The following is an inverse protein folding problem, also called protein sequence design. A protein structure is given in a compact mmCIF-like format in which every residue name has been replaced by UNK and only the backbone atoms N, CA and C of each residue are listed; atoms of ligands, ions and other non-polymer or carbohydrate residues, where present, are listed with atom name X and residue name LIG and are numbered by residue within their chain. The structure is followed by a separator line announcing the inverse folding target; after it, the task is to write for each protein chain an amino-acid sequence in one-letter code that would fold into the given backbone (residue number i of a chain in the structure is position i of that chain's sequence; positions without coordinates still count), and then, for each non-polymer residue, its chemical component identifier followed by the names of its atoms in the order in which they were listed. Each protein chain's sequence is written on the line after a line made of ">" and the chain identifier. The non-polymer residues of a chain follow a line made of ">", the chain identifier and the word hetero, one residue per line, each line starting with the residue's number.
data_IF_640482265816
#
_entry.id   IF_640482265816
#
_cell.length_a   1.000
_cell.length_b   1.000
_cell.length_c   1.000
_cell.angle_alpha   90.00
_cell.angle_beta   90.00
_cell.angle_gamma   90.00
#
_symmetry.space_group_name_H-M   'P 1'
#
loop_
_entity.id
_entity.type
_entity.pdbx_description
1 polymer ?
#
# COMPACT_ATOMS: atom_id res chain seq x y z
N UNK A 1 0.42 -14.24 -9.76
CA UNK A 1 0.99 -13.35 -8.34
C UNK A 1 1.71 -12.24 -8.17
N UNK A 2 1.07 -11.43 -7.43
CA UNK A 2 1.30 -9.92 -7.73
C UNK A 2 3.06 -9.40 -8.16
N UNK A 3 3.77 -9.67 -7.98
CA UNK A 3 5.18 -9.96 -8.49
C UNK A 3 5.28 -10.07 -10.09
N UNK A 4 4.12 -11.27 -10.40
CA UNK A 4 4.29 -12.03 -11.94
C UNK A 4 3.23 -10.53 -12.46
N UNK A 5 2.55 -10.07 -11.84
CA UNK A 5 1.41 -8.76 -12.25
C UNK A 5 2.06 -7.09 -12.41
N UNK A 6 3.18 -7.69 -11.83
CA UNK A 6 3.89 -6.00 -11.35
C UNK A 6 5.12 -5.85 -12.53
N UNK A 7 5.59 -7.02 -13.21
CA UNK A 7 6.57 -7.54 -13.93
C UNK A 7 5.99 -7.53 -15.64
N UNK A 8 4.60 -7.49 -15.62
CA UNK A 8 4.09 -7.40 -17.28
C UNK A 8 4.03 -5.93 -17.07
N UNK A 9 3.84 -5.10 -16.25
CA UNK A 9 3.76 -3.56 -16.28
C UNK A 9 4.47 -2.76 -16.36
N UNK A 10 6.01 -3.20 -15.42
CA UNK A 10 7.17 -2.25 -15.05
C UNK A 10 7.89 -3.40 -15.49
N UNK A 11 9.64 -2.26 -15.54
CA UNK A 11 10.83 -3.11 -15.78
C UNK A 11 11.03 -3.50 -14.41
N UNK A 12 12.01 -4.14 -13.55
CA UNK A 12 12.29 -4.89 -12.61
C UNK A 12 12.49 -4.30 -11.24
N UNK A 13 13.48 -2.67 -12.07
CA UNK A 13 14.30 -1.82 -11.22
C UNK A 13 13.28 -1.02 -10.70
N UNK A 14 11.99 -0.99 -10.79
CA UNK A 14 10.72 -0.24 -10.72
C UNK A 14 9.74 -0.75 -9.69
N UNK A 15 10.38 -1.87 -9.21
CA UNK A 15 9.00 -2.91 -8.16
C UNK A 15 9.90 -2.59 -7.12
N UNK A 16 9.04 -1.85 -5.99
CA UNK A 16 9.65 -1.83 -4.46
C UNK A 16 9.31 -2.88 -3.96
N UNK A 17 10.55 -3.58 -3.58
CA UNK A 17 9.96 -4.74 -2.31
C UNK A 17 10.28 -4.16 -1.06
N UNK A 18 10.27 -5.39 -0.40
CA UNK A 18 10.09 -5.48 1.61
C UNK A 18 12.07 -5.71 1.44
N UNK A 19 12.66 -4.64 2.03
CA UNK A 19 13.93 -5.18 2.61
C UNK A 19 13.72 -5.70 4.00
N UNK A 20 13.72 -7.10 4.05
CA UNK A 20 14.23 -8.08 5.05
C UNK A 20 14.71 -7.99 5.88
N UNK A 21 16.05 -7.42 5.91
CA UNK A 21 17.05 -6.79 6.56
C UNK A 21 16.82 -5.87 7.04
N UNK A 22 16.21 -4.85 6.88
CA UNK A 22 15.46 -3.77 7.89
C UNK A 22 15.43 -4.01 9.22
N UNK A 23 15.88 -2.73 10.24
CA UNK A 23 15.80 -3.20 11.27
C UNK A 23 14.36 -2.80 11.38
N UNK A 24 13.32 -2.32 11.20
CA UNK A 24 12.17 -1.92 11.05
C UNK A 24 11.07 -3.32 10.74
N UNK A 25 11.68 -4.22 10.04
CA UNK A 25 10.88 -5.32 9.14
C UNK A 25 10.04 -6.05 10.57
N UNK A 26 10.05 -6.06 11.51
CA UNK A 26 9.28 -6.72 12.61
C UNK A 26 8.14 -5.92 12.98
N UNK A 27 8.31 -4.67 12.48
CA UNK A 27 7.14 -3.44 12.85
C UNK A 27 6.14 -3.63 11.79
N UNK A 28 6.62 -4.27 10.42
CA UNK A 28 5.53 -4.04 9.41
C UNK A 28 4.20 -5.40 9.86
N UNK A 29 2.57 -5.27 9.06
CA UNK A 29 1.72 -6.24 9.37
C UNK A 29 1.69 -6.49 8.01
N UNK A 30 1.34 -7.68 7.71
CA UNK A 30 1.01 -8.31 6.65
C UNK A 30 -0.63 -8.70 6.60
N UNK A 31 -1.41 -9.18 6.16
CA UNK A 31 -2.42 -9.25 5.76
C UNK A 31 -2.96 -10.68 4.72
N UNK A 32 -3.54 -11.09 4.88
CA UNK A 32 -4.29 -12.03 3.67
C UNK A 32 -5.68 -11.94 3.86
N UNK A 33 -6.19 -11.79 3.05
CA UNK A 33 -7.93 -11.73 2.36
C UNK A 33 -8.46 -13.42 1.99
N UNK A 34 -9.13 -14.10 2.90
CA UNK A 34 -9.65 -15.65 2.60
C UNK A 34 -10.63 -15.83 2.34
N UNK A 35 -11.19 -16.77 1.78
CA UNK A 35 -12.90 -16.89 1.50
C UNK A 35 -12.48 -18.13 1.02
N UNK A 36 -13.59 -19.14 2.22
CA UNK A 36 -13.42 -20.22 1.70
C UNK A 36 -12.20 -21.16 1.60
N UNK A 37 -10.89 -20.66 2.23
CA UNK A 37 -9.89 -21.18 2.93
C UNK A 37 -9.13 -20.72 1.45
N UNK A 38 -9.55 -20.07 0.53
CA UNK A 38 -8.73 -19.93 0.05
C UNK A 38 -7.75 -18.40 0.03
N UNK A 39 -6.64 -18.39 -0.59
CA UNK A 39 -6.13 -16.38 -0.86
C UNK A 39 -6.52 -15.63 -1.95
N UNK A 40 -7.04 -14.68 -0.87
CA UNK A 40 -7.68 -13.97 -2.30
C UNK A 40 -7.18 -12.51 -2.64
N UNK A 41 -6.32 -11.86 -1.70
CA UNK A 41 -5.64 -11.20 -1.39
C UNK A 41 -4.65 -10.72 -0.44
N UNK A 42 -3.56 -9.89 -0.84
CA UNK A 42 -2.37 -9.76 0.53
C UNK A 42 -2.38 -8.41 0.56
N UNK A 43 -1.68 -7.24 1.39
CA UNK A 43 -1.43 -6.36 1.24
C UNK A 43 -0.65 -6.09 2.69
N UNK A 44 -0.04 -5.15 2.49
CA UNK A 44 0.89 -4.62 4.52
C UNK A 44 0.91 -3.49 4.75
N UNK A 45 1.31 -2.81 5.85
CA UNK A 45 1.27 -1.74 6.45
C UNK A 45 2.92 -1.57 6.81
N UNK A 46 3.90 -0.91 6.48
CA UNK A 46 5.10 -0.40 7.41
C UNK A 46 5.23 0.97 8.38
N UNK A 47 5.87 1.18 9.65
CA UNK A 47 6.02 2.38 9.75
C UNK A 47 6.81 3.24 9.12
N UNK A 48 7.08 4.46 8.51
CA UNK A 48 7.42 5.43 7.83
C UNK A 48 7.76 6.18 8.97
N UNK A 49 9.47 6.28 8.63
CA UNK A 49 10.39 6.48 9.79
C UNK A 49 9.99 8.19 9.62
N UNK A 50 9.55 9.34 10.46
CA UNK A 50 9.19 10.37 10.66
C UNK A 50 10.52 11.63 10.01
N UNK A 51 10.36 12.32 9.68
CA UNK A 51 11.11 13.49 9.54
C UNK A 51 11.08 13.97 11.17
N UNK A 52 11.74 14.42 11.57
CA UNK A 52 11.53 15.07 13.13
C UNK A 52 10.23 16.41 13.38
N UNK A 53 9.51 16.45 12.18
CA UNK A 53 8.58 17.58 12.05
C UNK A 53 7.04 16.53 11.08
N UNK A 54 7.20 15.54 11.33
CA UNK A 54 6.13 14.88 10.76
C UNK A 54 5.47 14.23 11.59
N UNK A 55 4.02 14.01 11.39
CA UNK A 55 2.92 13.28 11.66
C UNK A 55 3.27 11.67 11.54
N UNK A 56 2.90 11.02 12.41
CA UNK A 56 3.76 9.45 12.59
C UNK A 56 2.66 8.58 11.55
N UNK A 57 3.20 8.38 10.52
CA UNK A 57 2.85 8.27 9.13
C UNK A 57 2.57 6.26 8.73
N UNK A 58 1.98 5.17 8.28
CA UNK A 58 2.18 4.32 7.64
C UNK A 58 2.54 4.44 6.25
N UNK A 59 2.61 3.34 5.67
CA UNK A 59 3.13 2.79 4.24
C UNK A 59 2.34 2.01 4.18
N UNK A 60 1.47 2.00 3.21
CA UNK A 60 0.77 0.80 2.75
C UNK A 60 1.79 0.40 1.47
N UNK A 61 1.79 -0.90 1.56
CA UNK A 61 2.66 -1.48 0.84
C UNK A 61 2.53 -3.20 0.28
N UNK A 62 3.03 -3.52 -0.79
CA UNK A 62 2.54 -5.19 -1.18
C UNK A 62 1.04 -5.51 -1.34
N UNK A 63 -0.22 -4.20 -2.11
CA UNK A 63 -1.50 -4.22 -1.50
C UNK A 63 -1.74 -4.97 -3.30
N UNK A 64 -2.72 -6.38 -2.89
CA UNK A 64 -2.83 -7.28 -4.56
C UNK A 64 -4.31 -7.81 -3.80
N UNK A 65 -5.35 -7.70 -4.66
CA UNK A 65 -6.43 -8.37 -4.90
C UNK A 65 -6.62 -9.30 -5.76
N UNK A 66 -6.64 -10.70 -6.29
CA UNK A 66 -6.93 -11.32 -7.43
C UNK A 66 -8.00 -10.77 -8.38
N UNK A 67 -7.69 -10.44 -9.76
CA UNK A 67 -8.33 -10.62 -10.45
C UNK A 67 -9.70 -10.80 -10.72
N UNK A 68 -9.69 -12.22 -10.76
CA UNK A 68 -10.92 -13.28 -10.11
C UNK A 68 -11.91 -12.61 -9.35
N UNK A 69 -11.81 -12.12 -8.59
CA UNK A 69 -12.59 -12.00 -7.28
C UNK A 69 -13.50 -10.03 -7.33
N UNK A 70 -13.18 -9.48 -8.22
CA UNK A 70 -13.22 -8.46 -8.41
C UNK A 70 -14.69 -7.77 -8.39
N UNK A 71 -15.08 -6.70 -8.06
CA UNK A 71 -16.49 -6.56 -7.34
C UNK A 71 -17.32 -7.22 -6.04
N UNK A 72 -15.97 -8.37 -5.24
CA UNK A 72 -16.77 -8.69 -3.96
C UNK A 72 -16.69 -8.08 -2.78
N UNK A 73 -15.87 -6.58 -3.02
CA UNK A 73 -15.66 -5.38 -1.94
C UNK A 73 -14.35 -6.03 -1.52
N UNK A 74 -13.44 -6.91 -1.38
CA UNK A 74 -12.03 -7.67 -0.84
C UNK A 74 -10.87 -6.38 -0.53
N UNK A 75 -10.94 -5.34 -1.56
CA UNK A 75 -9.93 -4.31 -2.05
C UNK A 75 -10.41 -3.46 -0.76
N UNK A 76 -11.49 -3.32 -0.83
CA UNK A 76 -12.13 -2.01 0.06
C UNK A 76 -12.19 -2.34 1.42
N UNK A 77 -12.76 -3.36 2.02
CA UNK A 77 -12.63 -4.49 2.87
C UNK A 77 -10.98 -4.75 3.79
N UNK A 78 -10.10 -4.77 3.14
CA UNK A 78 -8.82 -4.61 3.25
C UNK A 78 -7.98 -3.41 3.20
N UNK A 79 -8.14 -2.59 2.38
CA UNK A 79 -7.66 -1.65 2.67
C UNK A 79 -8.10 -0.58 4.39
N UNK A 80 -9.45 -0.70 4.36
CA UNK A 80 -10.63 0.03 5.89
C UNK A 80 -9.26 -1.19 6.59
N UNK A 81 -9.49 -2.35 7.29
CA UNK A 81 -8.76 -3.64 7.80
C UNK A 81 -7.07 -2.80 8.24
N UNK A 82 -6.94 -2.44 7.45
CA UNK A 82 -5.03 -1.71 7.28
C UNK A 82 -5.41 -0.77 7.84
N UNK A 83 -6.36 0.60 7.50
CA UNK A 83 -6.26 1.60 7.85
C UNK A 83 -6.77 1.33 9.37
N UNK A 84 -7.46 0.92 9.92
CA UNK A 84 -7.63 0.26 10.82
C UNK A 84 -6.74 0.17 12.18
N UNK A 85 -5.68 -1.18 11.71
CA UNK A 85 -4.63 -1.59 12.14
C UNK A 85 -3.39 -0.10 12.49
N UNK A 86 -3.61 0.44 11.38
CA UNK A 86 -2.75 1.60 11.27
C UNK A 86 -2.88 2.67 11.94
N UNK A 87 -4.47 3.40 12.48
CA UNK A 87 -4.84 4.17 13.31
C UNK A 87 -4.81 3.49 14.81
N UNK A 88 -4.94 2.19 15.11
CA UNK A 88 -4.89 0.98 16.51
C UNK A 88 -3.61 1.29 16.64
N UNK A 89 -2.28 1.63 15.74
CA UNK A 89 -0.66 1.59 16.20
C UNK A 89 -0.48 2.82 16.29
N UNK A 90 -1.47 3.87 16.19
CA UNK A 90 -0.84 5.66 16.65
C UNK A 90 -0.63 6.18 15.16
N UNK A 91 -0.52 5.69 13.89
CA UNK A 91 -0.42 6.69 12.70
C UNK A 91 -1.60 7.56 13.08
N UNK A 92 -1.75 8.72 11.96
CA UNK A 92 -2.28 9.56 11.89
C UNK A 92 -2.25 9.98 10.24
N UNK A 93 -1.33 9.48 9.72
CA UNK A 93 -1.92 9.44 8.24
C UNK A 93 -1.22 7.76 7.76
N UNK A 94 -1.80 7.50 6.50
CA UNK A 94 -1.53 6.73 5.61
C UNK A 94 -1.03 7.08 4.19
N UNK A 95 0.34 6.35 3.66
CA UNK A 95 0.93 7.21 2.60
C UNK A 95 0.98 5.67 1.43
N UNK A 96 1.18 5.82 0.37
CA UNK A 96 1.11 5.03 -0.40
C UNK A 96 1.87 5.18 -1.72
N UNK A 97 2.37 4.56 -2.14
CA UNK A 97 2.85 4.80 -4.08
C UNK A 97 2.26 3.36 -4.76
N UNK A 98 1.77 4.00 -5.96
CA UNK A 98 1.27 3.61 -7.05
C UNK A 98 1.84 3.65 -8.30
N UNK A 99 2.17 2.78 -9.03
CA UNK A 99 2.48 3.03 -10.94
C UNK A 99 1.52 3.94 -11.77
N UNK A 100 1.52 5.00 -12.43
CA UNK A 100 0.64 5.32 -12.97
C UNK A 100 -0.14 4.38 -14.32
N UNK A 101 -0.02 3.03 -14.76
CA UNK A 101 -0.13 1.97 -15.19
C UNK A 101 -1.47 1.13 -14.71
N UNK A 102 -1.57 1.70 -13.52
CA UNK A 102 -2.66 0.69 -12.36
C UNK A 102 -4.22 1.49 -12.10
N UNK A 103 -4.81 1.85 -13.11
CA UNK A 103 -6.10 2.62 -12.94
C UNK A 103 -6.94 2.44 -11.74
N UNK A 104 -6.65 1.14 -11.64
CA UNK A 104 -8.14 0.34 -11.04
C UNK A 104 -7.80 0.41 -9.14
N UNK A 105 -6.03 0.90 -9.06
CA UNK A 105 -5.25 1.11 -7.71
C UNK A 105 -5.93 2.40 -7.53
N UNK A 106 -5.75 3.32 -8.52
CA UNK A 106 -6.08 4.78 -8.71
C UNK A 106 -7.26 4.64 -7.59
N UNK A 107 -8.18 4.82 -8.68
CA UNK A 107 -9.57 4.37 -8.32
C UNK A 107 -9.80 4.01 -7.14
N UNK A 108 -9.21 2.89 -6.57
CA UNK A 108 -9.69 2.50 -5.28
C UNK A 108 -9.57 3.31 -4.24
N UNK A 109 -7.91 4.13 -4.45
CA UNK A 109 -7.72 4.67 -3.21
C UNK A 109 -8.17 6.27 -3.32
N UNK A 110 -8.52 7.06 -4.47
CA UNK A 110 -9.04 8.02 -4.73
C UNK A 110 -10.20 8.11 -4.02
N UNK A 111 -11.53 6.75 -4.61
CA UNK A 111 -12.35 6.32 -3.83
C UNK A 111 -12.55 6.49 -2.14
N UNK A 112 -11.58 5.65 -1.94
CA UNK A 112 -11.20 5.89 -0.24
C UNK A 112 -10.88 7.50 0.78
N UNK A 113 -10.58 8.16 -0.33
CA UNK A 113 -10.71 9.53 0.33
C UNK A 113 -8.82 9.95 0.45
N UNK A 114 -8.24 8.94 -0.50
CA UNK A 114 -6.79 9.58 -0.31
C UNK A 114 -6.46 10.56 -1.37
N UNK A 115 -5.50 11.44 -1.11
CA UNK A 115 -5.15 12.49 -2.32
C UNK A 115 -3.87 12.48 -2.80
N UNK A 116 -3.53 12.90 -4.09
CA UNK A 116 -1.74 13.17 -4.26
C UNK A 116 -1.16 13.98 -3.57
N UNK A 117 0.37 13.34 -3.37
CA UNK A 117 0.96 13.91 -2.50
C UNK A 117 2.23 13.68 -3.73
N UNK A 118 2.98 14.39 -2.64
CA UNK A 118 4.74 14.58 -3.28
C UNK A 118 4.96 13.48 -3.23
N UNK A 119 5.94 12.82 -3.85
CA UNK A 119 6.35 11.89 -3.94
C UNK A 119 7.45 11.57 -2.46
N UNK A 120 7.89 10.48 -1.92
CA UNK A 120 8.15 10.41 -0.74
C UNK A 120 9.00 9.35 -0.53
N UNK A 121 10.17 9.02 0.22
CA UNK A 121 11.18 8.20 0.44
C UNK A 121 11.63 7.70 -0.89
N UNK A 122 11.82 6.46 -0.92
CA UNK A 122 13.03 5.95 -2.07
C UNK A 122 11.92 5.84 -3.13
N UNK A 123 11.14 6.98 -3.52
CA UNK A 123 10.02 7.35 -4.74
C UNK A 123 10.39 8.32 -4.88
N UNK A 124 10.93 9.35 -4.01
CA UNK A 124 10.92 10.79 -4.47
C UNK A 124 11.52 11.29 -5.65
N UNK A 125 12.35 10.48 -6.41
CA UNK A 125 13.52 10.70 -7.62
C UNK A 125 12.87 10.13 -8.57
N UNK A 126 11.61 9.10 -8.63
CA UNK A 126 10.96 8.34 -9.68
C UNK A 126 9.70 8.41 -10.22
N UNK A 127 9.89 9.69 -11.63
CA UNK A 127 8.93 10.28 -12.02
C UNK A 127 7.48 9.02 -12.68
N UNK A 128 7.87 8.35 -12.85
CA UNK A 128 6.56 7.24 -13.10
C UNK A 128 5.68 6.90 -12.34
N UNK A 129 5.95 7.05 -11.15
CA UNK A 129 4.81 6.55 -9.70
C UNK A 129 4.46 7.85 -9.02
N UNK A 130 2.96 7.36 -8.70
CA UNK A 130 2.01 8.44 -8.08
C UNK A 130 2.11 8.19 -6.68
N UNK A 131 2.18 8.96 -5.72
CA UNK A 131 1.98 8.87 -3.93
C UNK A 131 1.19 9.39 -4.21
N UNK A 132 0.26 8.89 -2.54
CA UNK A 132 -0.89 9.33 -2.23
C UNK A 132 -0.94 9.24 -0.68
N UNK A 133 -1.61 10.23 -0.13
CA UNK A 133 -2.00 9.95 1.71
C UNK A 133 -3.29 10.66 1.95
N UNK A 134 -3.76 10.28 3.15
CA UNK A 134 -5.05 9.75 3.47
C UNK A 134 -4.73 10.38 5.40
N UNK A 135 -5.08 11.39 5.66
CA UNK A 135 -5.32 11.74 7.05
C UNK A 135 -6.27 10.42 7.86
N UNK A 136 -5.68 9.55 8.85
CA UNK A 136 -6.73 8.86 9.23
C UNK A 136 -7.85 9.17 10.68
N UNK A 137 -7.54 10.47 11.15
CA UNK A 137 -8.50 11.06 12.46
C UNK A 137 -9.71 10.37 11.99
#
# INVERSE_FOLDING_TARGET
>A
MLDEELMERYPQERIYGVDFDHPDVRKIIFVIARHNGEALGCGGIRPLTPDSNEQPAAELKRFFVDRGTRKMGIASGMLKYLEDQARGRGFKEMRLETGGKQPEAIALYMKHGYRPIDRFGVYADNPECLCFGKSLD
#
